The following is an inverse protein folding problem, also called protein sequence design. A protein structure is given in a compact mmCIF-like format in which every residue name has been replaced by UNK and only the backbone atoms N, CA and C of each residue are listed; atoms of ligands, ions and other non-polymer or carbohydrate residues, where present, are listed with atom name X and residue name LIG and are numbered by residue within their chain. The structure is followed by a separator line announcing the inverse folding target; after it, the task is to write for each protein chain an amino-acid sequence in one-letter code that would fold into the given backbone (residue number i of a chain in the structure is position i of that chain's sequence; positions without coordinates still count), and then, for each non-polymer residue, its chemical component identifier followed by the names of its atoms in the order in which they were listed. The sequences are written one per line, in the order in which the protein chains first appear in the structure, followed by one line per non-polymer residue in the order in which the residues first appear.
data_IF_815535519159
#
_entry.id   IF_815535519159
#
_cell.length_a   1.000
_cell.length_b   1.000
_cell.length_c   1.000
_cell.angle_alpha   90.00
_cell.angle_beta   90.00
_cell.angle_gamma   90.00
#
_symmetry.space_group_name_H-M   'P 1'
#
loop_
_entity.id
_entity.type
_entity.pdbx_description
1 polymer ?
#
# COMPACT_ATOMS: atom_id res chain seq x y z
N UNK A 1 8.24 -19.69 -18.31
CA UNK A 1 9.72 -19.10 -17.97
C UNK A 1 9.31 -17.98 -17.19
N UNK A 2 10.00 -17.40 -16.16
CA UNK A 2 9.32 -15.66 -15.47
C UNK A 2 9.91 -14.57 -16.75
N UNK A 3 10.38 -14.86 -17.79
CA UNK A 3 10.32 -13.90 -18.97
C UNK A 3 9.32 -13.58 -19.59
N UNK A 4 8.74 -14.83 -20.01
CA UNK A 4 7.22 -15.32 -20.62
C UNK A 4 6.44 -14.10 -20.04
N UNK A 5 6.73 -14.54 -18.57
CA UNK A 5 5.32 -13.99 -17.30
C UNK A 5 5.68 -12.50 -17.28
N UNK A 6 6.51 -11.86 -17.57
CA UNK A 6 6.83 -10.34 -17.28
C UNK A 6 6.27 -9.71 -19.12
N UNK A 7 6.60 -10.54 -20.11
CA UNK A 7 6.21 -9.85 -21.49
C UNK A 7 4.24 -9.89 -21.39
N UNK A 8 3.80 -11.04 -20.71
CA UNK A 8 2.36 -11.56 -20.68
C UNK A 8 1.21 -9.84 -19.60
N UNK A 9 2.74 -10.15 -18.69
CA UNK A 9 2.04 -9.28 -18.07
C UNK A 9 2.60 -7.87 -18.51
N UNK A 10 2.71 -7.00 -19.30
CA UNK A 10 3.41 -6.09 -19.73
C UNK A 10 4.54 -5.07 -19.06
N UNK A 11 5.43 -5.81 -18.45
CA UNK A 11 6.00 -5.25 -17.61
C UNK A 11 7.40 -4.86 -18.23
N UNK A 12 7.52 -5.96 -19.44
CA UNK A 12 8.99 -6.14 -20.04
C UNK A 12 8.38 -5.84 -22.09
N UNK A 13 8.58 -5.42 -22.71
CA UNK A 13 8.60 -5.80 -24.34
C UNK A 13 9.82 -5.96 -24.98
N UNK A 14 9.47 -6.76 -25.89
CA UNK A 14 10.46 -7.19 -26.78
C UNK A 14 10.39 -6.29 -27.79
N UNK A 15 12.35 -5.16 -27.62
CA UNK A 15 13.09 -4.24 -28.43
C UNK A 15 12.91 -5.30 -30.09
N UNK A 16 12.68 -4.78 -31.21
CA UNK A 16 12.69 -4.95 -32.57
C UNK A 16 14.21 -4.22 -32.54
N UNK A 17 15.16 -4.77 -32.43
CA UNK A 17 16.01 -4.21 -33.05
C UNK A 17 15.73 -4.10 -35.03
N UNK A 18 15.19 -3.43 -35.31
CA UNK A 18 15.27 -2.50 -36.33
C UNK A 18 16.17 -2.97 -37.33
N UNK A 19 16.35 -3.69 -38.36
CA UNK A 19 17.60 -3.91 -39.54
C UNK A 19 18.47 -2.54 -38.74
N UNK A 20 19.57 -2.98 -38.21
CA UNK A 20 20.80 -1.46 -38.32
C UNK A 20 21.10 -0.99 -39.74
N UNK A 21 20.43 -0.13 -40.03
CA UNK A 21 21.27 0.50 -41.17
C UNK A 21 22.83 0.63 -40.99
N UNK A 22 23.08 0.38 -41.70
CA UNK A 22 24.41 -0.11 -42.39
C UNK A 22 25.17 1.46 -42.34
N UNK A 23 24.89 2.94 -41.97
CA UNK A 23 25.57 3.76 -41.63
C UNK A 23 26.13 4.16 -40.29
N UNK A 24 26.45 3.73 -39.93
CA UNK A 24 27.26 3.87 -38.53
C UNK A 24 29.16 4.18 -39.22
N UNK A 25 29.70 5.22 -38.91
CA UNK A 25 30.81 5.39 -39.15
C UNK A 25 31.78 4.39 -38.35
N UNK A 26 32.50 3.65 -38.70
CA UNK A 26 33.47 2.34 -37.98
C UNK A 26 34.18 3.27 -36.90
N UNK A 27 34.08 4.37 -36.28
CA UNK A 27 34.78 4.98 -35.24
C UNK A 27 34.83 4.93 -33.95
N UNK A 28 33.22 4.83 -33.60
CA UNK A 28 32.78 4.64 -32.10
C UNK A 28 33.09 3.21 -31.62
N UNK A 29 33.69 3.16 -30.50
CA UNK A 29 33.62 1.66 -29.76
C UNK A 29 32.29 1.80 -29.17
N UNK A 30 31.92 0.54 -29.22
CA UNK A 30 30.73 0.06 -28.73
C UNK A 30 30.68 0.23 -27.91
N UNK A 31 29.89 -0.32 -26.80
CA UNK A 31 29.72 -0.08 -25.22
C UNK A 31 30.06 -1.02 -24.58
N UNK A 32 30.37 -2.06 -25.16
CA UNK A 32 30.81 -3.51 -24.41
C UNK A 32 32.32 -3.36 -24.69
N UNK A 33 33.02 -2.65 -25.80
CA UNK A 33 34.22 -2.44 -26.03
C UNK A 33 34.70 -1.25 -24.78
N UNK A 34 33.99 -0.39 -24.39
CA UNK A 34 34.51 0.59 -23.34
C UNK A 34 34.31 -0.37 -22.24
N UNK A 35 33.55 -1.34 -21.69
CA UNK A 35 33.39 -1.71 -20.70
C UNK A 35 34.69 -3.00 -20.73
N UNK A 36 34.88 -3.44 -21.73
CA UNK A 36 36.24 -4.48 -20.93
C UNK A 36 37.58 -3.33 -20.95
N UNK A 37 37.85 -2.31 -21.48
CA UNK A 37 38.66 -1.19 -21.44
C UNK A 37 39.01 -0.99 -19.91
N UNK A 38 37.44 -0.74 -19.42
CA UNK A 38 37.18 -0.07 -17.75
C UNK A 38 37.47 -0.85 -16.66
N UNK A 39 36.86 -1.64 -17.12
CA UNK A 39 37.26 -3.14 -16.05
C UNK A 39 38.31 -3.76 -15.84
N UNK A 40 39.16 -3.79 -16.93
CA UNK A 40 39.97 -4.75 -16.75
C UNK A 40 40.52 -6.58 -16.66
N UNK A 41 39.00 -6.73 -16.47
CA UNK A 41 38.82 -7.98 -15.88
C UNK A 41 38.73 -8.51 -17.61
N UNK A 42 39.91 -9.73 -17.55
CA UNK A 42 39.58 -10.49 -18.75
C UNK A 42 38.59 -11.70 -17.77
N UNK A 43 37.78 -12.24 -19.23
CA UNK A 43 36.46 -12.78 -18.56
C UNK A 43 37.52 -14.56 -18.83
N UNK A 44 37.70 -14.78 -17.74
CA UNK A 44 38.14 -16.32 -17.20
C UNK A 44 37.05 -17.54 -17.88
N UNK A 45 37.97 -18.14 -18.66
CA UNK A 45 36.86 -19.00 -19.18
C UNK A 45 37.37 -19.83 -18.00
N UNK A 46 35.84 -20.50 -17.56
CA UNK A 46 35.45 -21.25 -16.27
C UNK A 46 36.84 -22.65 -16.64
N UNK A 47 36.98 -22.47 -15.30
CA UNK A 47 38.29 -23.50 -14.50
C UNK A 47 36.70 -24.35 -14.25
N UNK A 48 36.24 -25.64 -14.56
CA UNK A 48 35.84 -26.51 -13.75
C UNK A 48 36.97 -26.71 -12.08
N UNK A 49 35.89 -26.57 -11.34
CA UNK A 49 36.62 -26.75 -10.03
C UNK A 49 36.02 -28.20 -9.64
N UNK A 50 36.75 -29.07 -9.91
CA UNK A 50 36.39 -29.66 -8.99
C UNK A 50 36.49 -30.12 -7.66
N UNK A 51 35.30 -30.83 -7.18
CA UNK A 51 35.03 -30.72 -5.76
C UNK A 51 35.78 -31.29 -5.07
N UNK A 52 36.96 -30.81 -4.17
CA UNK A 52 37.72 -31.49 -3.23
C UNK A 52 36.79 -31.32 -2.12
N UNK A 53 36.87 -32.48 -1.37
CA UNK A 53 36.37 -33.24 -0.32
C UNK A 53 36.63 -31.99 1.00
N UNK A 54 35.66 -31.58 1.10
CA UNK A 54 35.47 -30.64 2.89
C UNK A 54 34.34 -31.34 3.45
N UNK A 55 34.31 -32.02 4.04
CA UNK A 55 33.64 -32.86 5.11
C UNK A 55 32.85 -32.03 6.10
N UNK A 56 31.90 -31.40 5.68
CA UNK A 56 30.89 -30.69 6.83
C UNK A 56 29.57 -30.85 6.28
N UNK A 57 28.74 -31.76 7.69
CA UNK A 57 27.49 -32.34 7.67
C UNK A 57 26.31 -31.92 7.05
N UNK A 58 26.54 -31.52 5.34
CA UNK A 58 24.64 -31.41 4.81
C UNK A 58 24.64 -32.56 4.20
N UNK A 59 23.14 -32.95 4.30
CA UNK A 59 22.80 -34.08 3.53
C UNK A 59 22.25 -33.69 2.32
N UNK A 60 23.12 -34.72 1.05
CA UNK A 60 23.12 -34.40 -0.31
C UNK A 60 21.84 -34.04 -0.06
N UNK A 61 21.22 -33.08 -0.94
CA UNK A 61 19.90 -32.94 -1.35
C UNK A 61 20.08 -33.69 -2.80
N UNK A 62 19.80 -35.30 -3.44
CA UNK A 62 19.66 -35.99 -4.04
C UNK A 62 18.41 -35.98 -4.81
N UNK A 63 17.91 -35.24 -6.12
CA UNK A 63 17.10 -35.07 -6.80
C UNK A 63 16.00 -33.65 -6.65
N UNK A 64 17.04 -32.64 -6.86
CA UNK A 64 16.43 -31.38 -7.79
C UNK A 64 17.17 -31.65 -9.23
N UNK A 65 16.37 -32.17 -10.10
CA UNK A 65 16.79 -32.24 -11.15
C UNK A 65 16.84 -31.14 -11.63
N UNK A 66 18.06 -30.54 -12.18
CA UNK A 66 18.27 -29.62 -12.64
C UNK A 66 18.22 -29.34 -14.33
N UNK A 67 16.68 -28.65 -14.29
CA UNK A 67 16.93 -28.12 -15.35
C UNK A 67 17.94 -27.14 -16.07
N UNK A 68 19.14 -27.87 -16.97
CA UNK A 68 19.88 -27.06 -17.29
C UNK A 68 19.39 -26.15 -18.24
N UNK A 69 19.35 -25.07 -18.11
CA UNK A 69 18.45 -24.15 -18.99
C UNK A 69 19.25 -23.70 -20.23
N UNK A 70 19.05 -24.46 -21.52
CA UNK A 70 19.89 -24.92 -22.49
C UNK A 70 19.92 -23.04 -23.25
N UNK A 71 20.89 -22.46 -22.88
CA UNK A 71 21.26 -21.41 -23.16
C UNK A 71 21.89 -21.50 -24.79
N UNK A 72 21.76 -22.96 -25.57
CA UNK A 72 22.46 -23.14 -26.59
C UNK A 72 21.88 -22.56 -27.94
N UNK A 73 20.14 -21.81 -27.79
CA UNK A 73 19.35 -21.70 -28.37
C UNK A 73 19.56 -19.94 -29.23
N UNK A 74 20.59 -19.97 -30.12
CA UNK A 74 20.98 -18.58 -30.62
C UNK A 74 20.11 -17.91 -30.73
N UNK A 75 18.82 -18.20 -30.52
CA UNK A 75 17.67 -17.06 -30.65
C UNK A 75 17.49 -16.32 -29.58
N UNK A 76 18.17 -16.81 -28.27
CA UNK A 76 18.23 -15.66 -27.11
C UNK A 76 19.50 -14.39 -26.99
N UNK A 77 20.35 -15.00 -28.51
CA UNK A 77 21.20 -13.59 -28.26
C UNK A 77 20.71 -12.19 -28.72
N UNK A 78 19.57 -12.38 -29.85
CA UNK A 78 19.69 -11.28 -30.76
C UNK A 78 17.83 -10.72 -30.25
N UNK A 79 17.74 -10.96 -29.11
CA UNK A 79 16.36 -10.17 -28.59
C UNK A 79 16.64 -9.59 -27.55
N UNK A 80 16.59 -8.09 -27.61
CA UNK A 80 16.82 -7.32 -26.51
C UNK A 80 15.14 -7.21 -25.99
N UNK A 81 15.85 -6.97 -24.62
CA UNK A 81 14.15 -6.36 -24.04
C UNK A 81 14.11 -5.07 -23.14
N UNK A 82 13.29 -4.70 -22.82
CA UNK A 82 12.87 -3.09 -22.26
C UNK A 82 12.22 -3.22 -21.68
N UNK A 83 12.09 -2.11 -19.74
CA UNK A 83 10.90 -2.32 -19.23
C UNK A 83 9.92 -1.39 -19.95
N UNK A 84 8.76 -1.92 -19.74
CA UNK A 84 7.54 -0.58 -20.31
C UNK A 84 7.36 0.72 -19.08
N UNK A 85 6.54 1.14 -19.16
CA UNK A 85 6.24 2.37 -18.55
C UNK A 85 5.93 1.77 -17.29
N UNK A 86 5.16 0.49 -17.15
CA UNK A 86 4.57 0.20 -16.36
C UNK A 86 5.67 -0.96 -15.27
N UNK A 87 6.67 -0.94 -16.17
CA UNK A 87 7.55 -1.94 -15.42
C UNK A 87 8.54 -0.86 -14.81
N UNK A 88 8.94 -0.19 -15.16
CA UNK A 88 9.82 1.16 -14.80
C UNK A 88 9.17 1.11 -13.65
N UNK A 89 7.83 1.79 -13.97
CA UNK A 89 7.01 2.37 -12.14
C UNK A 89 7.27 0.93 -11.27
N UNK A 90 6.74 0.02 -11.34
CA UNK A 90 7.14 -1.33 -10.42
C UNK A 90 8.40 -1.16 -9.90
N UNK A 91 9.73 -1.34 -10.99
CA UNK A 91 11.08 -0.78 -10.14
C UNK A 91 11.17 0.58 -9.46
N UNK A 92 10.74 1.51 -9.63
CA UNK A 92 11.42 2.64 -8.92
C UNK A 92 10.15 2.57 -7.73
N UNK A 93 8.94 1.72 -7.58
CA UNK A 93 8.45 1.33 -6.27
C UNK A 93 9.00 0.47 -5.53
N UNK A 94 9.90 -0.26 -6.15
CA UNK A 94 10.64 -1.43 -5.13
C UNK A 94 10.05 -2.38 -4.68
N UNK A 95 8.98 -2.91 -5.42
CA UNK A 95 7.55 -3.89 -5.04
C UNK A 95 8.17 -4.84 -6.05
N UNK A 96 7.33 -6.37 -5.69
CA UNK A 96 7.32 -7.21 -6.59
C UNK A 96 6.67 -7.51 -7.82
N UNK A 97 7.39 -7.91 -9.04
CA UNK A 97 6.46 -7.46 -9.77
C UNK A 97 4.85 -8.95 -9.84
N UNK A 98 5.01 -9.74 -9.20
CA UNK A 98 3.75 -10.03 -8.82
C UNK A 98 2.99 -9.50 -7.94
N UNK A 99 3.78 -8.95 -6.64
CA UNK A 99 2.98 -8.03 -6.02
C UNK A 99 1.94 -6.71 -6.88
N UNK A 100 2.54 -6.28 -8.18
CA UNK A 100 2.02 -5.17 -8.47
C UNK A 100 0.90 -6.04 -9.94
N UNK A 101 1.47 -7.29 -10.56
CA UNK A 101 -0.06 -7.96 -11.22
C UNK A 101 -1.48 -8.03 -10.40
N UNK A 102 -0.89 -8.22 -9.11
CA UNK A 102 -2.21 -8.35 -7.52
C UNK A 102 -2.92 -7.63 -7.73
N UNK A 103 -2.30 -6.72 -7.69
CA UNK A 103 -2.66 -5.08 -7.15
C UNK A 103 -3.36 -4.35 -8.31
N UNK A 104 -2.76 -4.71 -9.53
CA UNK A 104 -3.14 -3.91 -10.45
C UNK A 104 -4.68 -4.74 -10.82
N UNK A 105 -4.91 -6.02 -10.91
CA UNK A 105 -6.19 -6.46 -11.22
C UNK A 105 -7.29 -6.60 -10.26
N UNK A 106 -6.67 -6.52 -8.86
CA UNK A 106 -7.57 -5.92 -7.98
C UNK A 106 -8.51 -4.59 -7.91
N UNK A 107 -7.44 -3.60 -8.35
CA UNK A 107 -8.00 -2.24 -8.72
C UNK A 107 -8.78 -1.85 -9.90
N UNK A 108 -8.71 -2.76 -10.95
CA UNK A 108 -9.05 -2.84 -12.24
C UNK A 108 -10.23 -3.56 -11.58
N UNK A 109 -10.60 -4.40 -10.94
CA UNK A 109 -11.98 -5.17 -10.37
C UNK A 109 -12.51 -4.14 -9.55
N UNK A 110 -12.19 -3.68 -8.62
CA UNK A 110 -12.66 -2.13 -7.86
C UNK A 110 -12.94 -1.44 -8.56
N UNK A 111 -12.44 -0.66 -10.13
CA UNK A 111 -13.03 0.38 -11.09
C UNK A 111 -14.39 0.07 -11.52
N UNK A 112 -14.30 -1.68 -11.84
CA UNK A 112 -15.17 -1.85 -12.55
C UNK A 112 -16.42 -1.99 -11.64
N UNK A 113 -16.32 -2.21 -10.29
CA UNK A 113 -17.49 -2.25 -9.60
C UNK A 113 -18.18 -1.05 -9.18
N UNK A 114 -16.87 -0.13 -9.31
CA UNK A 114 -17.80 1.56 -8.95
C UNK A 114 -18.59 2.17 -10.69
N UNK A 115 -18.25 2.04 -11.47
CA UNK A 115 -18.50 1.94 -12.77
C UNK A 115 -20.16 1.42 -13.04
N UNK A 116 -20.11 0.13 -12.51
CA UNK A 116 -21.23 -1.00 -12.31
C UNK A 116 -22.13 -0.52 -11.64
N UNK A 117 -21.79 -0.01 -10.52
CA UNK A 117 -22.41 0.25 -8.98
C UNK A 117 -23.33 -1.40 -8.14
N UNK A 118 -22.12 -2.01 -8.68
CA UNK A 118 -22.45 -3.45 -8.02
C UNK A 118 -22.39 -4.00 -6.50
N UNK A 119 -20.77 -3.74 -6.30
CA UNK A 119 -20.47 -4.10 -5.04
C UNK A 119 -19.97 -3.36 -4.57
N UNK A 120 -19.81 -3.10 -3.08
CA UNK A 120 -19.30 -1.91 -2.80
C UNK A 120 -17.61 -1.99 -2.61
N UNK A 121 -16.75 -0.88 -2.90
CA UNK A 121 -15.47 -0.54 -2.92
C UNK A 121 -14.89 0.11 -1.60
N UNK A 122 -14.13 -0.93 -0.91
CA UNK A 122 -14.40 -0.47 0.90
C UNK A 122 -12.85 -0.47 1.00
N UNK A 123 -12.64 0.11 2.04
CA UNK A 123 -11.24 0.74 3.19
C UNK A 123 -10.59 -1.07 3.41
N UNK A 124 -11.11 -1.82 3.70
CA UNK A 124 -11.14 -3.22 4.02
C UNK A 124 -10.45 -4.20 3.36
N UNK A 125 -11.57 -3.66 1.95
CA UNK A 125 -11.38 -4.51 0.71
C UNK A 125 -10.13 -4.18 0.55
N UNK A 126 -9.62 -2.67 0.46
CA UNK A 126 -8.10 -2.30 -0.29
C UNK A 126 -7.23 -2.85 0.78
N UNK A 127 -7.27 -3.37 2.22
CA UNK A 127 -6.04 -3.31 2.84
C UNK A 127 -6.20 -5.04 2.61
N UNK A 128 -7.38 -5.73 2.62
CA UNK A 128 -6.93 -7.02 1.83
C UNK A 128 -6.41 -7.16 0.79
N UNK A 129 -6.37 -6.93 -0.60
CA UNK A 129 -5.93 -6.75 -1.81
C UNK A 129 -4.57 -6.48 -1.31
N UNK A 130 -4.04 -5.99 -0.90
CA UNK A 130 -2.96 -5.32 0.05
C UNK A 130 -1.65 -6.44 0.21
N UNK A 131 -2.91 -7.02 1.56
CA UNK A 131 -2.44 -8.55 2.34
C UNK A 131 -2.40 -9.15 1.29
N UNK A 132 -2.77 -9.81 0.59
CA UNK A 132 -2.36 -10.87 -0.66
C UNK A 132 -1.47 -10.70 -1.48
N UNK A 133 -0.81 -9.31 -1.45
CA UNK A 133 0.82 -9.26 -2.34
C UNK A 133 1.79 -9.81 -1.66
N UNK A 134 2.88 -11.00 -2.28
CA UNK A 134 3.47 -11.02 -1.58
C UNK A 134 4.71 -10.12 -1.00
N UNK A 135 4.87 -9.02 -1.13
CA UNK A 135 5.46 -7.83 -0.20
C UNK A 135 5.01 -7.59 1.08
N UNK A 136 3.55 -8.14 1.21
CA UNK A 136 3.20 -7.87 2.36
C UNK A 136 3.04 -8.90 3.57
N UNK A 137 3.74 -8.92 4.76
CA UNK A 137 4.13 -10.00 5.40
C UNK A 137 2.39 -10.45 6.54
N UNK A 138 1.66 -11.36 5.98
CA UNK A 138 0.64 -11.49 6.36
C UNK A 138 0.47 -12.21 7.51
N UNK A 139 -0.44 -11.68 8.38
CA UNK A 139 -0.52 -12.80 9.99
C UNK A 139 -1.22 -14.17 9.42
N UNK A 140 -0.46 -14.88 10.02
CA UNK A 140 -1.18 -16.25 10.20
C UNK A 140 -2.60 -16.46 11.37
N UNK A 141 -3.05 -17.42 10.57
CA UNK A 141 -4.48 -17.53 11.95
C UNK A 141 -3.57 -18.41 12.63
N UNK A 142 -4.33 -18.59 13.95
CA UNK A 142 -4.03 -19.86 15.22
C UNK A 142 -5.17 -20.75 14.67
N UNK A 143 -4.97 -21.89 14.85
CA UNK A 143 -5.98 -22.92 14.86
C UNK A 143 -7.35 -23.04 15.51
N UNK A 144 -7.14 -22.48 16.56
CA UNK A 144 -8.64 -22.03 17.11
C UNK A 144 -9.27 -20.42 16.76
N UNK A 145 -8.74 -19.77 15.55
CA UNK A 145 -9.50 -18.98 14.44
C UNK A 145 -9.85 -19.18 13.52
N UNK A 146 -9.53 -20.53 13.09
CA UNK A 146 -9.89 -21.48 12.00
C UNK A 146 -11.15 -22.10 11.95
N UNK A 147 -11.69 -22.34 13.71
CA UNK A 147 -12.82 -23.11 14.08
C UNK A 147 -14.33 -22.32 13.88
N UNK A 148 -15.15 -22.72 13.32
CA UNK A 148 -16.46 -22.77 12.95
C UNK A 148 -16.91 -21.86 14.19
N UNK A 149 -17.77 -20.46 13.66
CA UNK A 149 -18.02 -19.87 14.58
C UNK A 149 -16.82 -18.55 15.11
N UNK A 150 -15.71 -18.72 15.06
CA UNK A 150 -14.75 -18.08 15.47
C UNK A 150 -15.08 -16.68 14.49
N UNK A 151 -14.69 -15.36 15.59
CA UNK A 151 -14.48 -13.64 14.94
C UNK A 151 -13.92 -13.95 14.01
N UNK A 152 -12.81 -14.67 13.75
CA UNK A 152 -12.17 -14.31 12.22
C UNK A 152 -13.06 -15.22 11.29
N UNK A 153 -13.58 -16.19 11.00
CA UNK A 153 -14.59 -16.59 10.33
C UNK A 153 -15.64 -15.94 10.31
N UNK A 154 -16.29 -15.20 11.03
CA UNK A 154 -17.60 -13.84 11.14
C UNK A 154 -16.96 -13.04 10.27
N UNK A 155 -15.81 -12.54 10.68
CA UNK A 155 -15.51 -10.86 10.24
C UNK A 155 -15.13 -11.49 8.42
N UNK A 156 -14.72 -12.76 8.04
CA UNK A 156 -14.71 -13.14 6.81
C UNK A 156 -15.65 -13.71 5.87
N UNK A 157 -16.80 -13.64 6.55
CA UNK A 157 -18.14 -13.97 5.79
C UNK A 157 -18.75 -12.33 5.43
N UNK A 158 -18.45 -11.75 6.63
CA UNK A 158 -19.29 -10.00 6.20
C UNK A 158 -18.31 -9.76 5.44
N UNK A 159 -17.07 -9.78 4.85
CA UNK A 159 -16.30 -9.30 4.25
C UNK A 159 -16.16 -9.86 2.37
N UNK A 160 -17.05 -11.05 2.29
CA UNK A 160 -17.14 -11.38 1.08
C UNK A 160 -17.64 -10.33 -0.05
N UNK A 161 -17.86 -9.68 0.44
CA UNK A 161 -18.19 -8.65 -1.02
C UNK A 161 -17.73 -7.69 -1.30
N UNK A 162 -16.89 -7.63 -0.17
CA UNK A 162 -15.83 -6.62 -0.38
C UNK A 162 -14.59 -6.81 -1.18
N UNK A 163 -14.28 -8.26 -0.88
CA UNK A 163 -13.17 -8.71 -1.39
C UNK A 163 -12.95 -8.64 -2.71
N UNK A 164 -11.70 -7.98 -3.18
CA UNK A 164 -11.18 -7.32 -4.68
C UNK A 164 -10.29 -8.74 -5.38
N UNK A 165 -9.97 -9.58 -4.85
CA UNK A 165 -9.74 -11.02 -5.19
C UNK A 165 -10.24 -11.79 -4.73
N UNK A 166 -10.65 -12.89 -5.63
CA UNK A 166 -11.25 -14.23 -5.20
C UNK A 166 -10.03 -14.68 -4.35
N UNK A 167 -10.43 -15.47 -3.93
CA UNK A 167 -9.43 -16.04 -3.19
C UNK A 167 -10.32 -17.54 -2.32
N UNK A 168 -9.45 -18.33 -2.67
CA UNK A 168 -9.88 -19.98 -2.09
C UNK A 168 -10.03 -19.74 -0.44
N UNK A 169 -11.23 -20.29 0.11
CA UNK A 169 -11.45 -20.30 1.39
C UNK A 169 -10.38 -21.09 2.15
N UNK A 170 -8.78 -21.50 2.27
CA UNK A 170 -8.00 -21.68 2.82
C UNK A 170 -7.81 -21.06 4.10
N UNK A 171 -6.38 -21.61 4.61
CA UNK A 171 -5.42 -21.34 5.94
C UNK A 171 -5.39 -19.85 5.43
N UNK A 172 -4.69 -19.40 3.84
CA UNK A 172 -4.00 -18.41 3.52
C UNK A 172 -4.79 -17.14 3.61
N UNK A 173 -6.03 -17.51 2.69
CA UNK A 173 -7.38 -16.68 2.77
C UNK A 173 -7.42 -15.90 3.89
N UNK A 174 -7.49 -17.19 5.06
CA UNK A 174 -7.84 -16.89 6.61
C UNK A 174 -6.74 -15.19 6.83
N UNK A 175 -5.33 -15.83 6.54
CA UNK A 175 -4.50 -14.81 7.20
C UNK A 175 -4.73 -13.53 6.48
N UNK A 176 -4.85 -13.49 5.20
CA UNK A 176 -5.09 -12.24 4.59
C UNK A 176 -6.29 -11.46 5.03
N UNK A 177 -7.53 -12.11 5.56
CA UNK A 177 -8.88 -11.48 6.34
C UNK A 177 -8.22 -10.44 7.80
N UNK A 178 -7.40 -11.84 8.40
CA UNK A 178 -6.69 -11.08 9.57
C UNK A 178 -5.65 -9.90 9.44
N UNK A 179 -4.99 -10.05 8.20
CA UNK A 179 -4.37 -9.30 8.30
C UNK A 179 -4.89 -7.69 8.17
N UNK A 180 -6.00 -7.93 7.21
CA UNK A 180 -7.00 -6.43 6.75
C UNK A 180 -7.82 -6.33 7.68
N UNK A 181 -8.45 -6.99 8.71
CA UNK A 181 -8.77 -6.75 10.29
C UNK A 181 -8.10 -6.06 11.53
N UNK A 182 -6.60 -6.73 11.12
CA UNK A 182 -5.54 -6.30 12.28
C UNK A 182 -5.85 -4.14 11.73
N UNK A 183 -5.72 -3.83 10.56
CA UNK A 183 -5.27 -2.94 10.05
C UNK A 183 -6.64 -2.13 10.20
N UNK A 184 -7.55 -2.62 9.86
CA UNK A 184 -9.39 -1.91 10.75
C UNK A 184 -9.07 -1.81 11.72
N UNK A 185 -9.11 -2.75 12.53
CA UNK A 185 -9.04 -2.30 14.05
C UNK A 185 -8.03 -1.10 14.30
N UNK A 186 -6.80 -1.40 13.81
CA UNK A 186 -6.06 0.04 14.10
C UNK A 186 -6.19 1.20 13.52
N UNK A 187 -7.11 1.51 12.70
CA UNK A 187 -7.50 2.86 11.77
C UNK A 187 -8.73 2.93 12.17
N UNK A 188 -9.70 1.91 12.74
CA UNK A 188 -10.64 2.61 14.03
C UNK A 188 -10.58 2.86 15.36
N UNK A 189 -9.50 2.92 15.49
CA UNK A 189 -8.80 3.37 17.12
C UNK A 189 -8.64 2.53 18.07
N UNK A 190 -9.39 1.27 18.09
CA UNK A 190 -8.92 0.58 18.36
C UNK A 190 -7.34 0.24 19.33
N UNK A 191 -7.52 0.27 20.72
CA UNK A 191 -6.21 0.30 21.19
C UNK A 191 -5.29 -1.41 21.29
N UNK A 192 -4.04 -1.38 21.32
CA UNK A 192 -2.98 -2.11 20.90
C UNK A 192 -3.49 -3.42 21.65
N UNK A 193 -3.82 -3.40 22.94
CA UNK A 193 -4.08 -3.77 23.98
C UNK A 193 -5.43 -5.08 23.59
N UNK A 194 -6.20 -4.43 22.65
CA UNK A 194 -7.62 -5.25 22.33
C UNK A 194 -7.04 -5.37 20.95
N UNK A 195 -6.01 -5.01 20.36
CA UNK A 195 -5.99 -6.03 19.34
C UNK A 195 -4.98 -6.62 19.18
N UNK A 196 -4.26 -7.00 20.48
CA UNK A 196 -3.28 -8.31 20.74
C UNK A 196 -4.05 -9.13 21.21
N UNK A 197 -5.38 -9.12 22.07
CA UNK A 197 -5.76 -9.61 23.05
C UNK A 197 -6.96 -10.83 22.04
N UNK A 198 -7.50 -9.41 20.52
CA UNK A 198 -8.43 -10.33 19.87
C UNK A 198 -7.47 -11.20 18.60
N UNK A 199 -6.74 -11.06 18.18
CA UNK A 199 -5.69 -11.49 16.92
C UNK A 199 -4.42 -12.25 17.19
N UNK A 200 -3.89 -12.19 18.60
CA UNK A 200 -2.90 -12.66 19.07
C UNK A 200 -1.79 -12.40 18.00
N UNK A 201 -1.39 -10.95 18.15
CA UNK A 201 -0.42 -10.44 18.07
C UNK A 201 0.55 -9.28 18.95
N UNK A 202 1.56 -9.14 18.36
CA UNK A 202 2.35 -7.90 19.21
C UNK A 202 1.88 -6.63 18.63
N UNK A 203 2.18 -5.65 19.51
CA UNK A 203 2.29 -3.94 19.05
C UNK A 203 3.28 -4.07 18.19
N UNK A 204 4.77 -4.99 18.44
CA UNK A 204 5.62 -4.56 17.08
C UNK A 204 5.22 -5.45 15.45
N UNK A 205 4.30 -6.37 15.78
CA UNK A 205 3.37 -6.90 14.87
C UNK A 205 2.49 -6.30 14.47
N UNK A 206 1.67 -5.10 15.15
CA UNK A 206 0.98 -4.09 14.49
C UNK A 206 1.70 -3.25 13.41
N UNK A 207 2.26 -2.70 14.30
CA UNK A 207 3.46 -1.38 13.89
C UNK A 207 4.27 -1.73 12.19
N UNK A 208 4.66 -2.85 12.14
CA UNK A 208 5.43 -3.10 10.98
C UNK A 208 4.44 -3.56 9.76
N UNK A 209 3.10 -4.32 9.87
CA UNK A 209 2.08 -4.07 8.99
C UNK A 209 1.65 -3.12 8.67
N UNK A 210 1.35 -2.08 9.31
CA UNK A 210 1.00 -0.72 9.34
C UNK A 210 1.87 0.21 8.64
N UNK A 211 3.15 -0.25 8.31
CA UNK A 211 4.12 0.77 7.85
C UNK A 211 4.16 -0.51 6.31
N UNK A 212 4.17 -1.40 6.30
CA UNK A 212 4.09 -2.45 4.99
C UNK A 212 2.48 -1.51 4.13
N UNK A 213 1.35 -1.67 4.68
CA UNK A 213 0.19 -1.16 4.19
C UNK A 213 0.23 -0.25 4.01
N UNK A 214 1.05 1.23 4.58
CA UNK A 214 0.76 2.25 4.22
C UNK A 214 1.85 2.56 3.08
N UNK A 215 2.87 1.98 2.78
CA UNK A 215 4.05 1.91 1.53
C UNK A 215 2.98 1.31 0.14
N UNK A 216 2.57 -0.23 0.50
CA UNK A 216 1.31 -0.68 -0.88
C UNK A 216 0.57 0.00 -1.25
N UNK A 217 -0.33 1.05 -0.08
CA UNK A 217 -1.43 1.43 -0.56
C UNK A 217 -0.73 2.75 -1.16
N UNK A 218 0.30 3.09 -1.25
CA UNK A 218 1.09 4.19 -1.79
C UNK A 218 1.25 4.12 -3.48
N UNK A 219 2.00 2.35 -3.45
CA UNK A 219 2.14 1.93 -4.45
C UNK A 219 0.92 1.25 -5.20
N UNK A 220 -0.17 0.98 -4.98
CA UNK A 220 -1.35 0.70 -5.59
C UNK A 220 -1.94 2.37 -6.35
N UNK A 221 -2.08 3.12 -5.72
CA UNK A 221 -2.29 4.26 -5.99
C UNK A 221 -1.29 4.77 -7.04
N UNK A 222 -0.04 4.71 -7.36
CA UNK A 222 0.91 5.02 -8.54
C UNK A 222 0.88 4.07 -9.80
N UNK A 223 0.48 2.63 -9.36
CA UNK A 223 -0.13 1.53 -10.07
C UNK A 223 -1.30 2.00 -10.85
N UNK A 224 -2.53 2.39 -10.19
CA UNK A 224 -3.85 3.01 -11.08
C UNK A 224 -3.54 4.33 -11.88
N UNK A 225 -2.97 5.40 -11.49
CA UNK A 225 -2.64 5.96 -12.10
C UNK A 225 -1.82 6.26 -13.43
N UNK A 226 -0.94 4.68 -13.37
CA UNK A 226 -0.24 4.42 -14.61
C UNK A 226 -0.84 3.80 -15.27
N UNK A 227 -2.11 2.92 -14.96
CA UNK A 227 -2.77 1.99 -15.93
C UNK A 227 -3.17 2.59 -17.07
N UNK A 228 -3.26 2.46 -17.90
CA UNK A 228 -3.80 3.11 -19.05
C UNK A 228 -5.08 2.15 -19.89
N UNK A 229 -5.53 1.14 -18.97
CA UNK A 229 -6.94 0.21 -19.65
C UNK A 229 -8.27 0.75 -19.74
N UNK A 230 -8.02 1.65 -19.31
CA UNK A 230 -9.43 2.41 -18.37
C UNK A 230 -9.84 3.76 -19.75
N UNK A 231 -10.53 3.95 -20.45
CA UNK A 231 -11.00 4.69 -21.26
C UNK A 231 -11.07 6.44 -20.62
N UNK A 232 -11.18 7.67 -21.18
CA UNK A 232 -10.74 8.87 -20.62
C UNK A 232 -12.48 8.43 -20.53
N UNK A 233 -13.26 8.09 -20.46
CA UNK A 233 -14.40 8.15 -19.82
C UNK A 233 -14.82 7.75 -18.61
N UNK A 234 -14.03 6.77 -17.62
CA UNK A 234 -13.38 6.09 -16.63
C UNK A 234 -12.77 6.95 -15.87
N UNK A 235 -12.20 8.00 -16.05
CA UNK A 235 -11.32 8.65 -15.14
C UNK A 235 -11.89 9.23 -13.96
N UNK A 236 -13.17 9.54 -14.19
CA UNK A 236 -13.79 10.07 -13.16
C UNK A 236 -13.79 9.09 -11.52
N UNK A 237 -14.08 7.51 -12.54
CA UNK A 237 -14.68 6.48 -11.33
C UNK A 237 -12.79 5.72 -10.95
N UNK A 238 -12.01 6.47 -11.85
CA UNK A 238 -10.14 6.32 -11.33
C UNK A 238 -9.96 6.95 -9.91
N UNK A 239 -10.56 8.93 -10.79
CA UNK A 239 -9.79 9.43 -9.57
C UNK A 239 -10.61 9.50 -7.84
N UNK A 240 -12.18 8.52 -8.32
CA UNK A 240 -12.71 8.04 -6.98
C UNK A 240 -11.93 7.55 -6.13
N UNK A 241 -11.94 6.16 -6.36
CA UNK A 241 -10.49 5.43 -6.23
C UNK A 241 -9.77 5.87 -5.74
N UNK A 242 -8.52 6.54 -6.46
CA UNK A 242 -7.68 7.50 -6.06
C UNK A 242 -7.77 8.30 -4.54
N UNK A 243 -9.07 8.65 -4.48
CA UNK A 243 -8.97 8.82 -2.99
C UNK A 243 -9.40 8.67 -2.26
N UNK A 244 -10.10 7.47 -2.65
CA UNK A 244 -10.45 6.04 -1.44
C UNK A 244 -8.95 5.38 -0.84
N UNK A 245 -8.06 5.35 -2.12
CA UNK A 245 -7.23 4.91 -1.55
C UNK A 245 -5.92 5.69 -0.37
N UNK A 246 -6.03 7.32 -0.97
CA UNK A 246 -5.56 8.01 0.08
C UNK A 246 -6.16 8.30 1.18
N UNK A 247 -7.39 7.99 1.18
CA UNK A 247 -7.88 8.39 2.39
C UNK A 247 -7.87 7.03 3.32
N UNK A 248 -7.70 6.01 2.80
CA UNK A 248 -7.48 4.62 3.40
C UNK A 248 -5.91 4.32 3.78
N UNK A 249 -4.87 5.45 3.18
CA UNK A 249 -3.77 5.13 3.50
C UNK A 249 -3.07 6.55 4.58
N UNK A 250 -4.09 7.76 4.94
CA UNK A 250 -3.82 8.81 5.75
C UNK A 250 -3.96 8.11 6.90
N UNK A 251 -5.30 7.37 6.76
CA UNK A 251 -6.67 6.72 8.23
C UNK A 251 -5.22 5.62 8.77
N UNK A 252 -5.07 4.45 7.73
CA UNK A 252 -3.47 3.46 8.18
C UNK A 252 -2.57 4.03 9.24
N UNK A 253 -2.07 5.54 8.19
CA UNK A 253 -0.34 5.54 8.86
C UNK A 253 -0.88 6.46 10.16
N UNK A 254 -2.13 6.98 10.30
CA UNK A 254 -2.56 7.99 11.40
C UNK A 254 -3.17 6.99 12.83
N UNK A 255 -3.37 5.76 12.25
CA UNK A 255 -4.21 4.67 13.06
C UNK A 255 -5.45 5.66 14.00
N UNK A 256 -6.26 6.43 13.06
CA UNK A 256 -7.34 6.99 13.56
C UNK A 256 -8.61 7.00 12.34
N UNK A 257 -9.84 7.48 12.36
CA UNK A 257 -11.07 8.11 12.09
C UNK A 257 -10.92 8.93 11.00
N UNK A 258 -11.60 9.44 10.08
CA UNK A 258 -11.43 10.79 9.14
C UNK A 258 -11.50 11.35 9.87
N UNK A 259 -12.67 12.18 10.64
CA UNK A 259 -13.03 13.15 11.60
C UNK A 259 -11.45 13.13 12.51
N UNK A 260 -10.30 12.52 12.91
CA UNK A 260 -9.47 13.13 13.34
C UNK A 260 -8.01 13.87 12.50
N UNK A 261 -8.27 13.43 11.15
CA UNK A 261 -7.18 13.10 10.40
C UNK A 261 -6.92 14.82 10.15
N UNK A 262 -7.51 16.20 10.49
CA UNK A 262 -7.14 17.10 10.13
C UNK A 262 -6.37 17.58 11.58
N UNK A 263 -6.71 16.76 12.68
CA UNK A 263 -6.04 17.00 13.55
C UNK A 263 -4.52 16.55 14.32
N UNK A 264 -4.60 15.15 13.68
CA UNK A 264 -3.03 14.33 13.60
C UNK A 264 -1.89 14.98 12.64
N UNK A 265 -2.45 15.91 11.57
CA UNK A 265 -1.46 16.73 10.71
C UNK A 265 -0.59 18.04 12.13
N UNK A 266 -0.97 17.95 13.13
CA UNK A 266 -0.31 19.26 14.51
C UNK A 266 0.63 18.17 14.78
N UNK A 267 1.66 18.65 14.94
CA UNK A 267 2.81 18.13 15.41
C UNK A 267 2.68 17.68 17.07
N UNK A 268 2.90 16.33 17.74
CA UNK A 268 2.82 16.10 18.97
C UNK A 268 1.33 15.80 19.14
N UNK A 269 0.72 16.09 18.15
CA UNK A 269 -0.98 15.65 18.18
C UNK A 269 -1.13 14.27 17.50
N UNK A 270 -1.48 12.92 18.24
CA UNK A 270 -1.15 11.52 17.73
C UNK A 270 -3.05 11.20 18.01
N UNK A 271 -3.07 10.08 17.53
CA UNK A 271 -4.62 9.48 17.13
C UNK A 271 -5.06 9.81 18.84
N UNK A 272 -4.62 9.54 20.31
CA UNK A 272 -5.18 9.62 21.58
C UNK A 272 -5.58 11.42 21.44
N UNK A 273 -4.40 12.07 21.50
CA UNK A 273 -4.58 13.10 21.84
C UNK A 273 -5.56 14.32 20.42
N UNK A 274 -5.69 13.58 19.15
CA UNK A 274 -7.03 13.95 18.56
C UNK A 274 -8.49 13.28 19.16
N UNK A 275 -8.51 12.19 19.68
CA UNK A 275 -9.88 12.17 19.97
C UNK A 275 -9.79 13.00 21.17
N UNK A 276 -9.10 13.22 21.86
CA UNK A 276 -9.48 14.22 22.91
C UNK A 276 -9.79 15.61 22.64
N UNK A 277 -9.14 16.24 21.75
CA UNK A 277 -9.74 17.79 21.03
C UNK A 277 -10.52 17.51 20.52
N UNK A 278 -10.56 16.16 19.67
CA UNK A 278 -12.54 16.12 19.15
C UNK A 278 -13.64 16.19 20.06
N UNK A 279 -13.61 15.25 21.13
CA UNK A 279 -14.65 15.22 22.38
C UNK A 279 -14.30 16.46 23.31
N UNK A 280 -13.88 17.27 22.77
CA UNK A 280 -13.66 19.41 23.76
C UNK A 280 -14.50 19.72 22.22
N UNK A 281 -15.03 19.18 21.03
CA UNK A 281 -15.41 20.06 20.15
C UNK A 281 -14.49 20.87 19.10
N UNK A 282 -13.22 20.43 19.37
CA UNK A 282 -11.87 20.89 18.31
C UNK A 282 -11.76 19.87 17.53
N UNK A 283 -12.16 20.32 15.61
CA UNK A 283 -12.07 19.51 15.19
C UNK A 283 -11.25 19.65 14.32
N UNK A 284 -10.67 20.93 13.73
CA UNK A 284 -9.42 21.75 13.08
C UNK A 284 -8.33 22.39 13.62
N UNK A 285 -7.29 22.08 13.06
CA UNK A 285 -6.28 22.84 14.09
C UNK A 285 -6.69 24.59 14.10
N UNK A 286 -7.13 25.11 13.22
CA UNK A 286 -7.60 26.34 13.51
C UNK A 286 -8.60 26.69 14.74
N UNK A 287 -9.64 25.64 15.11
CA UNK A 287 -10.06 26.01 16.53
C UNK A 287 -9.30 25.47 17.23
N UNK A 288 -8.27 24.80 17.40
CA UNK A 288 -7.66 25.33 18.84
C UNK A 288 -6.72 26.82 19.32
N UNK A 289 -6.66 27.46 17.82
CA UNK A 289 -6.54 29.18 17.91
C UNK A 289 -7.51 29.73 18.81
N UNK A 290 -8.66 29.54 18.61
CA UNK A 290 -9.80 29.87 19.32
C UNK A 290 -10.64 29.30 20.67
N UNK A 291 -9.95 28.23 21.31
CA UNK A 291 -9.95 27.80 22.74
C UNK A 291 -10.21 28.94 23.79
N UNK A 292 -11.22 28.66 24.56
CA UNK A 292 -11.48 29.23 25.52
C UNK A 292 -10.17 29.19 26.89
N UNK A 293 -9.95 30.09 27.27
CA UNK A 293 -9.06 30.03 28.49
C UNK A 293 -9.60 28.29 29.79
N UNK A 294 -10.89 28.90 29.78
CA UNK A 294 -10.92 27.74 30.34
C UNK A 294 -10.96 26.23 29.60
N UNK A 295 -11.01 26.15 28.75
CA UNK A 295 -11.15 25.16 28.27
C UNK A 295 -9.53 24.46 28.16
N UNK A 296 -8.66 25.30 27.96
CA UNK A 296 -7.32 25.31 28.06
C UNK A 296 -7.02 24.97 29.53
N UNK A 297 -6.95 25.46 30.22
CA UNK A 297 -6.98 25.09 31.68
C UNK A 297 -7.43 23.80 32.05
N UNK A 298 -8.43 23.36 31.53
CA UNK A 298 -9.09 21.81 31.61
C UNK A 298 -7.92 20.75 30.57
N UNK A 299 -7.72 20.85 29.64
CA UNK A 299 -6.83 20.51 28.45
C UNK A 299 -5.42 20.81 29.15
N UNK A 300 -4.73 21.33 29.90
CA UNK A 300 -3.69 21.74 30.93
C UNK A 300 -3.51 20.53 31.89
N UNK A 301 -4.67 20.16 32.08
CA UNK A 301 -4.65 19.15 33.40
C UNK A 301 -5.01 18.10 33.22
N UNK A 302 -5.43 17.62 31.97
CA UNK A 302 -5.73 16.18 31.45
C UNK A 302 -4.31 15.50 31.26
N UNK A 303 -4.46 14.35 32.07
CA UNK A 303 -2.98 13.57 31.90
C UNK A 303 -2.54 13.54 30.40
N UNK A 304 -0.93 13.58 30.54
CA UNK A 304 -0.60 13.61 29.09
C UNK A 304 -0.39 14.63 28.03
N UNK A 305 -1.10 15.72 28.98
CA UNK A 305 -1.37 17.47 28.62
C UNK A 305 -1.00 18.22 29.25
N UNK A 306 0.56 18.47 29.41
CA UNK A 306 1.18 19.70 30.19
C UNK A 306 1.25 20.83 29.36
N UNK A 307 1.81 21.98 30.76
CA UNK A 307 1.33 23.20 30.16
C UNK A 307 2.31 23.53 28.43
N UNK A 308 3.53 23.10 28.95
CA UNK A 308 4.81 23.09 28.07
C UNK A 308 4.32 22.52 26.66
N UNK A 309 3.64 20.88 26.40
CA UNK A 309 2.98 20.47 25.65
C UNK A 309 2.07 21.28 24.74
N UNK A 310 0.89 21.75 25.75
CA UNK A 310 0.07 22.86 24.74
C UNK A 310 0.64 23.84 24.19
N UNK A 311 1.22 23.95 24.97
CA UNK A 311 2.07 25.72 24.18
C UNK A 311 2.57 25.03 23.04
N UNK A 312 3.57 24.11 23.00
CA UNK A 312 4.22 23.93 21.76
C UNK A 312 3.10 23.62 20.74
N UNK A 313 2.13 22.66 20.59
CA UNK A 313 1.23 21.97 20.39
C UNK A 313 0.73 23.49 19.32
N UNK A 314 -0.42 24.55 20.37
CA UNK A 314 -0.51 26.25 19.61
C UNK A 314 0.58 26.82 19.04
N UNK A 315 1.54 26.53 19.58
CA UNK A 315 2.58 27.28 18.89
C UNK A 315 3.04 26.82 17.25
N UNK A 316 3.01 25.45 17.24
CA UNK A 316 2.90 24.51 15.94
C UNK A 316 1.68 25.70 15.11
N UNK A 317 0.65 25.20 15.39
CA UNK A 317 -0.43 25.49 15.01
C UNK A 317 -0.25 27.09 14.50
N UNK A 318 0.13 27.74 15.18
CA UNK A 318 0.12 29.41 14.63
C UNK A 318 1.06 29.81 13.34
N UNK A 319 2.44 28.69 13.61
CA UNK A 319 3.42 28.49 12.58
C UNK A 319 3.18 27.91 11.23
N UNK A 320 2.18 27.10 10.97
CA UNK A 320 1.68 26.47 10.13
C UNK A 320 0.16 27.15 9.42
N UNK A 321 -0.21 28.46 10.02
CA UNK A 321 -1.19 29.19 8.77
C UNK A 321 -2.61 28.11 8.37
N UNK A 322 -2.37 27.34 9.44
CA UNK A 322 -3.94 26.34 8.93
C UNK A 322 -4.85 27.08 8.99
N UNK A 323 -6.30 27.29 7.98
CA UNK A 323 -7.00 27.84 7.66
C UNK A 323 -8.02 27.72 8.90
N UNK A 324 -8.49 28.99 9.27
CA UNK A 324 -9.32 29.08 10.41
C UNK A 324 -10.98 28.44 9.42
N UNK A 325 -11.65 28.12 10.02
CA UNK A 325 -13.17 27.81 9.77
C UNK A 325 -13.70 28.72 10.24
N UNK A 326 -14.19 29.84 9.51
CA UNK A 326 -15.42 30.47 10.17
C UNK A 326 -16.51 29.95 10.79
N UNK A 327 -16.95 30.02 11.94
CA UNK A 327 -18.11 29.16 12.63
C UNK A 327 -19.10 30.11 11.96
N UNK A 328 -19.79 29.75 11.04
CA UNK A 328 -21.06 30.11 10.73
C UNK A 328 -21.73 29.62 12.03
N UNK A 329 -22.12 31.07 12.27
CA UNK A 329 -23.33 31.23 13.03
C UNK A 329 -24.51 30.71 13.00
N UNK A 330 -24.99 29.76 13.73
CA UNK A 330 -26.43 29.13 13.73
C UNK A 330 -27.67 29.49 13.47
N UNK A 331 -27.52 30.67 13.10
CA UNK A 331 -28.47 31.94 13.15
C UNK A 331 -29.02 32.54 11.68
N UNK A 332 -28.94 31.54 10.89
CA UNK A 332 -29.52 31.78 9.07
C UNK A 332 -30.65 30.19 9.36
N UNK A 333 -31.35 30.06 10.14
CA UNK A 333 -32.98 29.56 9.38
C UNK A 333 -33.25 30.40 8.02
N UNK A 334 -32.84 30.53 6.95
CA UNK A 334 -33.98 30.88 5.79
C UNK A 334 -34.26 29.42 5.24
N UNK A 335 -35.56 29.50 5.65
CA UNK A 335 -36.41 28.63 4.55
C UNK A 335 -36.02 28.41 3.21
N UNK A 336 -35.82 27.52 3.19
CA UNK A 336 -35.85 27.17 1.19
C UNK A 336 -36.64 27.59 0.39
N UNK A 337 -36.97 28.09 -0.24
CA UNK A 337 -37.72 28.40 -1.28
C UNK A 337 -38.61 27.21 -1.79
N UNK A 338 -39.74 27.15 -1.27
CA UNK A 338 -40.11 26.08 -2.83
C UNK A 338 -41.23 24.59 -2.20
N UNK A 339 -41.77 25.26 -1.14
CA UNK A 339 -43.19 24.49 -0.44
C UNK A 339 -44.24 25.20 -0.36
N UNK A 340 -44.52 24.97 -2.19
CA UNK A 340 -46.31 25.41 -2.03
C UNK A 340 -46.95 24.32 -1.53
N UNK A 341 -47.81 24.29 -0.58
CA UNK A 341 -49.27 23.95 -0.18
C UNK A 341 -49.90 23.64 -1.45
N UNK A 342 -49.95 22.15 -1.70
CA UNK A 342 -51.87 21.67 -2.37
C UNK A 342 -51.81 20.45 -1.34
#
# INVERSE_FOLDING_TARGET
SMLRWLIDKRFIRRRNIGSRNENWDDDTPSWVDVAKSASGVEIIKERVIEPSEATFGFRKASNIEQHVIDFTSTEAFDTEYEATDMGQKVAQLYIDPLSADILIEGLRRAVRRIVRNDLPVTEFGLCHLVAATPDFLSLWPKSSELDFGSDLRQRAAIAEDELLIESPLDERAMGLVKSAWCTEMWYNEEDLRTIEKKLGVTPGDVHSRIDLMTWLLHASKELLMKDDIFAKEHLQYVTQLVGLIDLTKLRVRAGCKEDLLKLVQVRNVGRSRARTLSEMGIRTPGDLLSISNKDLDKLKSKRGWGPILVDKILNDVKKFNFPQTTKKSRDDDEPLPGERQY
#
